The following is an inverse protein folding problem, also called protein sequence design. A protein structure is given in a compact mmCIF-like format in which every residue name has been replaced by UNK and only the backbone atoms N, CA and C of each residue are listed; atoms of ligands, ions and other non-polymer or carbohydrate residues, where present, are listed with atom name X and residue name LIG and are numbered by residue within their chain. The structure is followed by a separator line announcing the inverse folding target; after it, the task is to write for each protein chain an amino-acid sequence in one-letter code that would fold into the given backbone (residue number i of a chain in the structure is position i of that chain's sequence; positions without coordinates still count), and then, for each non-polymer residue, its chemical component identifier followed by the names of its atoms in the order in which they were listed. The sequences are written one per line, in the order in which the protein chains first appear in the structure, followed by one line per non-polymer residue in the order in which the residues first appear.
data_IF_733041734043
#
_entry.id   IF_733041734043
#
_cell.length_a   1.000
_cell.length_b   1.000
_cell.length_c   1.000
_cell.angle_alpha   90.00
_cell.angle_beta   90.00
_cell.angle_gamma   90.00
#
_symmetry.space_group_name_H-M   'P 1'
#
loop_
_entity.id
_entity.type
_entity.pdbx_description
1 polymer ?
#
# COMPACT_ATOMS: atom_id res chain seq x y z
N UNK A 1 -8.19 -12.99 16.41
CA UNK A 1 -9.72 -12.90 15.76
C UNK A 1 -9.94 -14.12 15.75
N UNK A 2 -10.89 -14.90 15.95
CA UNK A 2 -11.51 -16.48 16.26
C UNK A 2 -11.57 -17.06 14.80
N UNK A 3 -11.23 -18.64 14.88
CA UNK A 3 -11.00 -19.32 13.73
C UNK A 3 -12.30 -19.14 13.17
N UNK A 4 -13.83 -19.73 13.81
CA UNK A 4 -14.55 -19.48 13.80
C UNK A 4 -15.11 -18.37 12.75
N UNK A 5 -14.95 -17.04 12.96
CA UNK A 5 -14.87 -15.87 12.42
C UNK A 5 -14.26 -16.14 11.05
N UNK A 6 -13.45 -15.98 10.81
CA UNK A 6 -12.57 -16.43 9.75
C UNK A 6 -13.09 -17.90 8.72
N UNK A 7 -13.19 -18.65 9.05
CA UNK A 7 -13.70 -19.92 8.57
C UNK A 7 -15.35 -19.53 8.07
N UNK A 8 -16.02 -18.52 8.59
CA UNK A 8 -17.48 -18.34 8.10
C UNK A 8 -17.39 -17.20 7.17
N UNK A 9 -16.58 -16.13 7.55
CA UNK A 9 -16.10 -15.15 6.52
C UNK A 9 -15.57 -15.83 4.72
N UNK A 10 -14.75 -16.75 5.26
CA UNK A 10 -14.33 -16.97 3.66
C UNK A 10 -15.42 -17.99 3.11
N UNK A 11 -16.30 -19.00 3.69
CA UNK A 11 -17.44 -19.68 3.28
C UNK A 11 -18.25 -18.80 2.90
N UNK A 12 -18.45 -17.66 3.45
CA UNK A 12 -19.27 -16.71 2.57
C UNK A 12 -18.78 -16.46 1.12
N UNK A 13 -17.51 -16.04 1.42
CA UNK A 13 -16.81 -14.84 0.23
C UNK A 13 -17.22 -15.84 -1.37
N UNK A 14 -16.42 -17.24 -1.01
CA UNK A 14 -16.41 -18.31 -1.59
C UNK A 14 -17.97 -18.42 -2.48
N UNK A 15 -18.95 -18.20 -1.81
CA UNK A 15 -20.57 -18.52 -2.07
C UNK A 15 -21.07 -17.73 -2.75
N UNK A 16 -20.45 -16.47 -2.16
CA UNK A 16 -21.06 -14.57 -2.43
C UNK A 16 -21.15 -14.63 -4.25
N UNK A 17 -20.36 -15.21 -5.26
CA UNK A 17 -19.85 -14.93 -6.78
C UNK A 17 -21.15 -15.32 -7.63
N UNK A 18 -21.54 -14.63 -8.71
CA UNK A 18 -21.25 -13.04 -8.38
C UNK A 18 -21.42 -12.11 -7.54
N UNK A 19 -20.33 -11.33 -6.85
CA UNK A 19 -20.94 -10.80 -5.46
C UNK A 19 -21.43 -9.60 -5.87
N UNK A 20 -22.00 -8.80 -4.80
CA UNK A 20 -22.56 -6.73 -4.63
C UNK A 20 -21.26 -6.41 -3.78
N UNK A 21 -20.89 -5.59 -4.25
CA UNK A 21 -19.95 -4.56 -3.62
C UNK A 21 -20.51 -3.77 -2.52
N UNK A 22 -22.00 -3.40 -2.86
CA UNK A 22 -23.09 -2.82 -1.74
C UNK A 22 -23.59 -4.00 -0.57
N UNK A 23 -23.46 -4.48 -0.70
CA UNK A 23 -23.68 -6.07 0.58
C UNK A 23 -22.75 -5.94 1.30
N UNK A 24 -23.06 -5.46 2.80
CA UNK A 24 -22.47 -5.23 4.00
C UNK A 24 -21.77 -6.36 4.61
N UNK A 25 -23.13 -7.82 3.90
CA UNK A 25 -21.84 -8.80 4.73
C UNK A 25 -20.74 -9.34 3.62
N UNK A 26 -20.87 -9.00 2.56
CA UNK A 26 -19.73 -9.04 1.92
C UNK A 26 -18.18 -8.43 2.31
N UNK A 27 -19.04 -7.17 2.39
CA UNK A 27 -17.85 -6.18 2.90
C UNK A 27 -17.38 -6.34 4.44
N UNK A 28 -18.18 -7.30 5.39
CA UNK A 28 -17.62 -7.36 6.65
C UNK A 28 -16.99 -8.68 6.45
N UNK A 29 -16.99 -9.31 5.57
CA UNK A 29 -16.44 -11.02 5.35
C UNK A 29 -15.24 -10.01 5.09
N UNK A 30 -14.70 -9.60 4.34
CA UNK A 30 -13.28 -8.96 3.60
C UNK A 30 -12.76 -8.68 4.55
N UNK A 31 -13.29 -8.39 5.75
CA UNK A 31 -12.88 -7.62 6.80
C UNK A 31 -12.47 -8.29 8.12
N UNK A 32 -13.36 -9.47 7.94
CA UNK A 32 -13.49 -10.54 9.13
C UNK A 32 -12.47 -11.93 9.03
N UNK A 33 -11.75 -12.09 7.56
CA UNK A 33 -10.47 -12.67 7.43
C UNK A 33 -9.82 -12.44 8.61
N UNK A 34 -9.22 -13.14 9.23
CA UNK A 34 -7.67 -13.10 9.59
C UNK A 34 -6.74 -13.81 8.25
N UNK A 35 -6.20 -12.44 7.72
CA UNK A 35 -5.07 -12.81 6.72
C UNK A 35 -3.91 -13.22 7.12
N UNK A 36 -3.52 -13.88 8.55
CA UNK A 36 -2.57 -14.20 9.28
C UNK A 36 -2.56 -15.49 8.62
N UNK A 37 -3.68 -16.47 8.74
CA UNK A 37 -3.57 -17.49 8.62
C UNK A 37 -4.11 -18.52 7.34
N UNK A 38 -4.08 -17.25 6.28
CA UNK A 38 -4.45 -17.83 5.10
C UNK A 38 -3.75 -19.19 4.63
N UNK A 39 -4.70 -20.32 4.03
CA UNK A 39 -4.03 -21.05 2.93
C UNK A 39 -3.77 -20.62 1.81
N UNK A 40 -3.04 -21.37 1.09
CA UNK A 40 -2.86 -20.54 -0.52
C UNK A 40 -4.42 -21.01 -1.51
N UNK A 41 -5.17 -21.58 -0.68
CA UNK A 41 -6.36 -21.29 -1.89
C UNK A 41 -7.32 -20.47 -1.36
N UNK A 42 -7.39 -20.11 0.43
CA UNK A 42 -8.12 -19.14 0.58
C UNK A 42 -7.74 -17.76 0.56
N UNK A 43 -5.95 -17.37 -0.20
CA UNK A 43 -5.57 -16.84 -0.95
C UNK A 43 -6.12 -16.52 -2.04
N UNK A 44 -6.32 -17.51 -2.78
CA UNK A 44 -6.43 -17.50 -4.37
C UNK A 44 -8.04 -16.81 -4.48
N UNK A 45 -8.94 -16.89 -3.55
CA UNK A 45 -9.81 -16.50 -3.49
C UNK A 45 -10.06 -14.93 -3.40
N UNK A 46 -9.41 -14.51 -2.50
CA UNK A 46 -9.08 -12.93 -2.28
C UNK A 46 -8.29 -12.51 -3.69
N UNK A 47 -7.32 -12.93 -4.19
CA UNK A 47 -6.79 -12.65 -5.13
C UNK A 47 -7.60 -12.51 -6.28
N UNK A 48 -8.87 -13.48 -6.69
CA UNK A 48 -9.47 -12.68 -7.50
C UNK A 48 -10.72 -11.93 -7.44
N UNK A 49 -11.12 -12.14 -6.12
CA UNK A 49 -12.18 -10.98 -5.76
C UNK A 49 -11.40 -9.73 -6.04
N UNK A 50 -9.69 -9.41 -5.35
CA UNK A 50 -9.56 -8.29 -5.61
C UNK A 50 -9.40 -7.93 -7.31
N UNK A 51 -9.30 -8.87 -8.04
CA UNK A 51 -8.93 -8.23 -9.14
C UNK A 51 -10.78 -8.06 -10.32
N UNK A 52 -11.47 -8.80 -9.52
CA UNK A 52 -13.56 -7.97 -10.06
C UNK A 52 -13.81 -6.40 -8.79
N UNK A 53 -13.14 -6.51 -8.29
CA UNK A 53 -13.16 -5.28 -7.12
C UNK A 53 -13.28 -4.09 -7.96
N UNK A 54 -14.28 -3.14 -7.96
CA UNK A 54 -14.29 -2.05 -8.59
C UNK A 54 -14.13 -0.74 -7.15
N UNK A 55 -14.06 -1.44 -5.86
CA UNK A 55 -14.13 -0.45 -4.89
C UNK A 55 -12.99 -0.23 -4.19
N UNK A 56 -12.22 0.67 -4.03
CA UNK A 56 -10.78 1.24 -3.99
C UNK A 56 -10.59 0.34 -2.67
N UNK A 57 -11.45 1.05 -1.52
CA UNK A 57 -11.13 0.98 -0.20
C UNK A 57 -10.91 -0.50 -0.33
N UNK A 58 -11.52 -1.82 -0.42
CA UNK A 58 -11.66 -3.15 -0.14
C UNK A 58 -10.70 -3.86 -1.11
N UNK A 59 -10.04 -3.10 -2.20
CA UNK A 59 -8.60 -3.54 -3.08
C UNK A 59 -7.44 -2.91 -2.19
N UNK A 60 -7.55 -1.95 -1.42
CA UNK A 60 -6.71 -1.91 -0.65
C UNK A 60 -6.16 -2.57 0.71
N UNK A 61 -7.23 -3.14 1.13
CA UNK A 61 -7.66 -4.06 2.49
C UNK A 61 -6.91 -4.95 2.22
N UNK A 62 -7.60 -5.66 1.02
CA UNK A 62 -7.21 -6.79 0.82
C UNK A 62 -5.45 -6.92 -0.35
N UNK A 63 -4.73 -5.90 -0.66
CA UNK A 63 -3.70 -6.31 -0.91
C UNK A 63 -2.82 -5.63 0.38
N UNK A 64 -2.86 -4.47 0.97
CA UNK A 64 -2.21 -4.74 2.33
C UNK A 64 -2.19 -5.59 3.42
N UNK A 65 -3.30 -6.08 3.35
CA UNK A 65 -3.65 -7.53 4.32
C UNK A 65 -2.42 -8.99 3.62
N UNK A 66 -3.07 -8.82 2.57
CA UNK A 66 -1.58 -10.05 1.69
C UNK A 66 -0.37 -9.94 1.62
N UNK A 67 0.06 -8.52 1.34
CA UNK A 67 1.86 -8.23 1.82
C UNK A 67 1.77 -8.27 2.82
N UNK A 68 1.28 -8.87 3.77
CA UNK A 68 2.10 -9.37 5.08
C UNK A 68 1.83 -10.38 5.18
N UNK A 69 1.18 -11.30 4.83
CA UNK A 69 1.21 -13.01 4.79
C UNK A 69 2.69 -13.08 4.29
N UNK A 70 2.96 -14.23 5.05
CA UNK A 70 4.48 -14.53 4.52
C UNK A 70 5.04 -15.88 4.05
N UNK A 71 3.81 -16.77 4.08
CA UNK A 71 4.09 -18.16 4.13
C UNK A 71 3.58 -18.57 2.08
N UNK A 72 2.79 -18.05 1.74
CA UNK A 72 2.02 -18.15 0.35
C UNK A 72 2.52 -17.39 -0.39
N UNK A 73 2.82 -17.60 -1.62
CA UNK A 73 3.69 -17.47 -3.08
C UNK A 73 2.64 -16.71 -3.63
N UNK A 74 2.75 -14.91 -4.02
CA UNK A 74 1.71 -14.36 -3.75
C UNK A 74 2.48 -12.89 -5.14
N UNK A 75 3.71 -13.80 -5.71
CA UNK A 75 4.45 -12.88 -6.58
C UNK A 75 3.75 -12.24 -7.87
N UNK A 76 3.29 -12.88 -8.40
CA UNK A 76 2.32 -12.92 -9.68
C UNK A 76 1.12 -11.60 -9.93
N UNK A 77 0.54 -12.29 -8.38
CA UNK A 77 -0.67 -11.43 -7.42
C UNK A 77 -0.10 -9.66 -7.93
N UNK A 78 1.06 -9.73 -6.76
CA UNK A 78 1.72 -8.27 -6.54
C UNK A 78 2.18 -7.45 -7.91
N UNK A 79 2.23 -8.50 -8.83
CA UNK A 79 3.02 -7.86 -10.04
C UNK A 79 1.65 -7.52 -10.83
N UNK A 80 0.64 -7.89 -10.85
CA UNK A 80 -0.39 -8.06 -11.71
C UNK A 80 -1.28 -6.89 -11.04
N UNK A 81 -1.36 -6.66 -9.19
CA UNK A 81 -1.84 -5.70 -8.81
C UNK A 81 -1.31 -4.38 -8.58
N UNK A 82 0.37 -4.34 -9.21
CA UNK A 82 1.31 -2.70 -9.57
C UNK A 82 0.44 -2.71 -10.76
N UNK A 83 0.02 -3.36 -11.84
CA UNK A 83 -0.12 -3.22 -12.91
C UNK A 83 -1.85 -2.47 -13.16
N UNK A 84 -2.53 -3.00 -12.25
CA UNK A 84 -3.86 -2.73 -12.35
C UNK A 84 -4.20 -1.62 -11.71
N UNK A 85 -3.40 -0.89 -10.83
CA UNK A 85 -3.60 0.57 -9.72
C UNK A 85 -2.95 1.71 -10.42
N UNK A 86 -3.92 2.86 -9.96
CA UNK A 86 -3.37 4.19 -10.62
C UNK A 86 -2.83 4.97 -9.71
N UNK A 87 -3.31 4.64 -8.23
CA UNK A 87 -2.83 5.37 -7.40
C UNK A 87 -1.19 5.33 -6.37
N UNK A 88 -0.40 6.25 -6.60
CA UNK A 88 0.93 5.59 -6.31
C UNK A 88 1.05 5.04 -4.59
N UNK A 89 0.34 4.89 -3.80
CA UNK A 89 0.43 4.56 -2.10
C UNK A 89 0.04 3.04 -2.64
N UNK A 90 -1.50 2.53 -3.16
CA UNK A 90 -1.64 1.34 -3.46
C UNK A 90 -0.40 0.49 -4.40
N UNK A 91 -0.40 1.42 -5.61
CA UNK A 91 0.67 0.82 -5.92
C UNK A 91 2.24 0.12 -5.48
N UNK A 92 2.92 1.30 -4.42
CA UNK A 92 3.98 1.22 -3.59
C UNK A 92 3.85 -0.11 -2.36
N UNK A 93 2.41 -0.01 -2.09
CA UNK A 93 2.15 -1.51 -1.65
C UNK A 93 2.03 -2.74 -2.07
N UNK A 94 1.80 -3.41 -3.70
CA UNK A 94 2.08 -4.34 -4.82
C UNK A 94 3.49 -4.27 -4.26
N UNK A 95 4.28 -3.10 -5.27
CA UNK A 95 5.87 -3.46 -5.00
C UNK A 95 6.58 -4.06 -3.45
N UNK A 96 5.69 -3.03 -2.25
CA UNK A 96 6.44 -3.86 -0.89
C UNK A 96 5.61 -5.38 -0.89
N UNK A 97 4.81 -6.39 -1.45
CA UNK A 97 4.49 -7.60 -1.26
C UNK A 97 5.36 -8.10 -2.58
N UNK A 98 5.83 -7.66 -3.69
CA UNK A 98 6.12 -8.09 -5.07
C UNK A 98 7.71 -8.43 -4.29
N UNK A 99 8.67 -7.49 -3.89
CA UNK A 99 9.74 -7.37 -3.17
C UNK A 99 10.60 -8.37 -2.62
N UNK A 100 9.46 -9.21 -1.84
CA UNK A 100 9.71 -10.16 -0.84
C UNK A 100 9.87 -11.31 -1.64
N UNK A 101 9.76 -11.48 -3.10
CA UNK A 101 9.87 -12.67 -4.02
C UNK A 101 11.10 -12.76 -5.40
N UNK A 102 10.52 -11.12 -5.42
CA UNK A 102 11.68 -10.59 -6.73
C UNK A 102 12.98 -10.34 -6.10
N UNK A 103 14.17 -10.87 -7.44
CA UNK A 103 15.41 -10.54 -6.86
C UNK A 103 15.97 -8.55 -7.13
N UNK A 104 16.62 -7.90 -6.85
CA UNK A 104 17.31 -6.64 -6.73
C UNK A 104 16.72 -6.18 -8.49
N UNK A 105 17.48 -6.88 -9.18
CA UNK A 105 17.23 -6.74 -11.05
C UNK A 105 15.82 -6.67 -10.95
N UNK A 106 14.44 -7.26 -10.57
CA UNK A 106 13.36 -7.31 -11.26
C UNK A 106 12.40 -5.91 -10.44
N UNK A 107 12.88 -5.70 -9.07
CA UNK A 107 12.09 -4.38 -8.71
C UNK A 107 12.96 -3.73 -8.88
N UNK A 108 14.19 -3.30 -9.53
CA UNK A 108 14.48 -1.99 -10.22
C UNK A 108 13.71 -2.06 -10.98
N UNK A 109 13.59 -2.66 -12.02
CA UNK A 109 12.69 -2.53 -13.25
C UNK A 109 10.94 -2.13 -13.35
N UNK A 110 10.46 -2.77 -11.97
CA UNK A 110 9.18 -1.93 -11.50
C UNK A 110 9.42 -0.45 -11.12
N UNK A 111 10.43 -0.39 -10.04
CA UNK A 111 10.68 0.66 -9.61
C UNK A 111 11.23 2.30 -10.85
N UNK A 112 11.80 1.46 -11.54
CA UNK A 112 11.93 2.70 -13.29
C UNK A 112 10.35 2.77 -13.62
N UNK A 113 9.91 1.87 -13.88
CA UNK A 113 8.52 2.41 -14.21
C UNK A 113 7.47 3.30 -13.33
N UNK A 114 7.45 2.80 -11.63
CA UNK A 114 7.18 3.89 -10.74
C UNK A 114 7.47 5.04 -11.06
N UNK A 115 8.99 5.52 -10.80
CA UNK A 115 9.51 6.81 -10.99
C UNK A 115 8.87 7.31 -12.25
N UNK A 116 9.14 6.81 -13.27
CA UNK A 116 8.16 7.41 -14.51
C UNK A 116 6.62 8.29 -13.96
N UNK A 117 5.79 7.27 -12.80
CA UNK A 117 4.88 7.57 -12.84
C UNK A 117 4.64 8.95 -12.10
N UNK A 118 5.80 8.92 -11.12
CA UNK A 118 5.75 9.63 -9.71
C UNK A 118 6.39 11.12 -10.72
N UNK A 119 7.21 10.74 -11.46
CA UNK A 119 7.51 12.61 -11.93
C UNK A 119 6.20 12.87 -12.58
N UNK A 120 5.80 12.40 -13.21
CA UNK A 120 4.34 12.73 -14.01
C UNK A 120 3.43 13.26 -13.05
N UNK A 121 3.21 12.58 -11.94
CA UNK A 121 1.98 12.50 -10.82
C UNK A 121 1.25 14.26 -11.12
N UNK A 122 2.29 15.52 -10.38
CA UNK A 122 1.96 16.64 -10.33
C UNK A 122 1.07 17.42 -11.33
N UNK A 123 1.82 16.67 -12.46
CA UNK A 123 1.16 17.09 -14.27
C UNK A 123 -0.31 16.91 -13.99
N UNK A 124 -0.90 15.35 -13.57
CA UNK A 124 -2.03 14.74 -13.67
C UNK A 124 -3.10 14.91 -12.77
N UNK A 125 -2.44 15.21 -11.16
CA UNK A 125 -2.98 15.21 -9.92
C UNK A 125 -2.58 16.24 -9.08
N UNK A 126 -2.45 17.57 -9.37
CA UNK A 126 -1.90 18.82 -8.60
C UNK A 126 -2.22 18.29 -7.31
N UNK A 127 -1.04 18.44 -5.95
CA UNK A 127 -1.66 18.67 -4.49
C UNK A 127 -2.74 17.47 -4.07
N UNK A 128 -2.40 16.08 -4.86
CA UNK A 128 -2.78 14.66 -3.96
C UNK A 128 -1.46 14.58 -2.93
N UNK A 129 -1.43 15.00 -2.28
CA UNK A 129 -0.72 15.01 -0.77
C UNK A 129 -0.65 13.57 0.07
N UNK A 130 -1.89 13.11 -0.55
CA UNK A 130 -1.96 11.92 0.65
C UNK A 130 -1.16 10.78 0.01
N UNK A 131 -0.69 10.41 -0.89
CA UNK A 131 -0.29 9.67 -1.67
C UNK A 131 1.29 9.84 -1.10
N UNK A 132 1.68 11.15 -1.24
CA UNK A 132 3.37 11.40 -1.14
C UNK A 132 3.02 11.01 0.42
N UNK A 133 2.53 11.46 1.50
CA UNK A 133 2.26 11.17 3.01
C UNK A 133 2.26 9.87 3.17
N UNK A 134 2.01 9.20 2.24
CA UNK A 134 2.13 7.07 2.73
C UNK A 134 3.48 7.09 2.12
N UNK A 135 4.25 7.69 0.80
CA UNK A 135 5.43 7.20 0.12
C UNK A 135 6.68 7.53 1.32
N UNK A 136 6.50 8.80 2.06
CA UNK A 136 7.35 9.29 2.79
C UNK A 136 7.24 8.82 4.32
N UNK A 137 6.23 8.20 4.33
CA UNK A 137 5.95 7.63 5.87
C UNK A 137 6.86 6.22 6.12
N UNK A 138 6.93 5.94 7.19
CA UNK A 138 7.47 4.81 7.89
C UNK A 138 7.09 3.31 7.07
N UNK A 139 5.81 3.03 7.10
CA UNK A 139 4.87 2.38 6.06
C UNK A 139 5.28 1.70 4.17
N UNK A 140 6.08 3.34 3.73
CA UNK A 140 6.25 3.31 2.57
C UNK A 140 7.50 3.10 2.26
N UNK A 141 8.19 4.02 1.24
CA UNK A 141 9.44 3.61 0.65
C UNK A 141 10.74 3.38 2.19
N UNK A 142 11.02 4.47 3.02
CA UNK A 142 11.38 4.18 4.42
C UNK A 142 11.52 2.56 4.68
N UNK A 143 10.42 1.55 4.71
CA UNK A 143 10.12 0.69 5.07
C UNK A 143 10.89 -0.60 4.09
N UNK A 144 10.89 0.09 2.99
CA UNK A 144 11.77 -0.89 1.76
C UNK A 144 13.21 -0.96 1.49
N UNK A 145 13.46 0.56 1.63
CA UNK A 145 14.91 1.04 2.31
C UNK A 145 15.92 0.26 3.48
N UNK A 146 15.01 0.47 4.02
CA UNK A 146 15.28 -0.56 5.75
C UNK A 146 15.72 -1.93 5.60
N UNK A 147 15.05 -2.35 4.91
CA UNK A 147 14.37 -3.89 5.00
C UNK A 147 15.10 -4.75 3.66
N UNK A 148 15.36 -3.89 2.50
CA UNK A 148 16.09 -4.24 1.50
C UNK A 148 17.42 -3.74 0.91
N UNK A 149 17.43 -2.11 0.51
CA UNK A 149 18.72 -1.94 1.10
C UNK A 149 18.95 -1.77 -0.67
N UNK A 150 17.83 -1.68 -1.68
CA UNK A 150 17.98 -1.44 -3.01
C UNK A 150 18.08 -0.40 -2.78
N UNK A 151 19.24 0.33 -3.82
CA UNK A 151 19.48 1.97 -4.51
C UNK A 151 18.43 2.82 -5.44
N UNK A 152 17.48 1.79 -5.54
CA UNK A 152 16.22 2.35 -6.56
C UNK A 152 15.20 3.06 -5.66
N UNK A 153 14.82 2.24 -4.21
CA UNK A 153 14.44 2.72 -3.60
C UNK A 153 14.46 4.02 -2.71
N UNK A 154 16.00 4.42 -2.90
CA UNK A 154 16.11 5.43 -2.45
C UNK A 154 16.05 6.33 -3.11
N UNK A 155 16.98 6.31 -4.24
CA UNK A 155 16.50 7.19 -5.56
C UNK A 155 15.22 7.71 -5.93
N UNK A 156 14.00 6.34 -5.90
CA UNK A 156 12.47 6.95 -5.70
C UNK A 156 11.97 8.00 -4.45
N UNK A 157 12.59 7.65 -3.38
CA UNK A 157 12.39 8.04 -1.72
C UNK A 157 12.71 9.65 -2.30
N UNK A 158 14.54 10.41 -2.83
CA UNK A 158 14.57 11.51 -2.79
C UNK A 158 13.65 12.42 -3.79
N UNK A 159 13.09 11.60 -5.01
CA UNK A 159 12.41 12.54 -5.87
C UNK A 159 10.75 12.57 -5.15
N UNK A 160 10.24 11.51 -4.36
CA UNK A 160 8.56 11.91 -3.61
C UNK A 160 8.96 13.04 -2.94
N UNK A 161 10.74 13.33 -2.26
CA UNK A 161 10.52 14.65 -1.13
C UNK A 161 10.73 15.11 -1.95
N UNK A 162 11.04 15.88 -3.09
CA UNK A 162 11.54 16.85 -3.93
C UNK A 162 10.40 17.52 -3.99
N UNK A 163 9.44 16.79 -4.64
CA UNK A 163 8.26 16.65 -4.94
C UNK A 163 7.11 17.31 -3.82
N UNK A 164 7.25 16.48 -3.03
CA UNK A 164 6.25 16.89 -1.53
C UNK A 164 6.88 18.65 -1.18
N UNK A 165 8.18 18.19 -1.01
CA UNK A 165 8.51 19.79 -0.20
C UNK A 165 7.94 20.93 -1.41
N UNK A 166 8.15 20.42 -2.61
CA UNK A 166 7.43 21.85 -3.55
C UNK A 166 5.90 21.83 -3.67
N UNK A 167 5.69 21.31 -2.65
CA UNK A 167 4.05 21.70 -2.69
C UNK A 167 3.46 22.77 -1.51
N UNK A 168 2.63 23.14 -1.82
CA UNK A 168 1.68 24.56 -1.01
C UNK A 168 1.87 23.70 0.60
N UNK A 169 2.36 24.64 1.37
CA UNK A 169 2.37 24.71 3.31
C UNK A 169 1.00 23.85 3.13
N UNK A 170 -0.48 24.33 2.92
CA UNK A 170 -1.34 23.77 2.95
C UNK A 170 -1.91 22.87 3.41
N UNK A 171 -0.89 22.01 1.88
CA UNK A 171 -1.49 20.32 2.03
C UNK A 171 -0.12 19.56 2.51
N UNK A 172 0.63 20.15 3.33
CA UNK A 172 1.96 19.46 4.19
C UNK A 172 1.66 18.72 5.58
N UNK A 173 2.16 18.01 5.83
CA UNK A 173 2.20 17.74 7.58
C UNK A 173 0.75 17.71 8.50
N UNK A 174 -0.41 17.11 7.43
CA UNK A 174 -1.45 16.72 8.02
C UNK A 174 -2.06 15.41 8.44
N UNK A 175 -1.24 14.75 7.70
CA UNK A 175 -1.80 13.32 7.75
C UNK A 175 0.20 12.58 7.66
N UNK A 176 0.11 11.21 8.72
CA UNK A 176 1.04 10.24 7.88
C UNK A 176 0.50 8.95 7.89
N UNK A 177 1.07 8.18 7.98
CA UNK A 177 1.22 6.59 8.46
C UNK A 177 1.89 5.77 9.26
N UNK A 178 1.94 4.96 10.29
CA UNK A 178 2.82 4.24 11.39
C UNK A 178 3.69 3.22 10.22
N UNK A 179 4.25 2.50 10.42
CA UNK A 179 5.23 0.81 9.91
C UNK A 179 4.03 0.53 9.39
N UNK A 180 2.56 0.15 10.09
CA UNK A 180 1.79 -0.76 9.56
C UNK A 180 1.08 -0.21 8.49
N UNK A 181 0.91 1.45 8.30
CA UNK A 181 0.05 1.75 7.02
C UNK A 181 -1.24 2.40 7.59
N UNK A 182 -1.58 2.21 9.10
CA UNK A 182 -2.48 2.70 9.33
C UNK A 182 -2.34 4.59 9.27
N UNK A 183 -3.05 5.24 8.85
CA UNK A 183 -3.55 6.41 8.63
C UNK A 183 -3.25 7.26 10.51
N UNK A 184 -2.43 7.98 10.68
CA UNK A 184 -2.22 9.23 11.24
C UNK A 184 -2.07 10.32 11.08
N UNK A 185 -3.42 11.36 12.00
CA UNK A 185 -3.43 13.18 12.20
C UNK A 185 -2.48 13.55 12.98
N UNK A 186 -1.68 14.38 11.49
CA UNK A 186 -0.47 15.00 12.83
C UNK A 186 -1.03 16.05 13.36
N UNK A 187 -0.68 15.96 15.25
CA UNK A 187 -1.22 16.75 15.23
C UNK A 187 -0.47 18.29 15.63
N UNK A 188 -0.49 19.38 16.32
CA UNK A 188 -0.11 20.78 16.45
C UNK A 188 1.25 20.42 17.24
N UNK A 189 1.48 19.61 18.02
CA UNK A 189 2.73 19.42 18.64
C UNK A 189 3.68 18.53 17.64
N UNK A 190 2.98 17.35 16.88
CA UNK A 190 4.40 16.52 16.11
C UNK A 190 4.69 17.46 14.83
N UNK A 191 3.65 18.61 14.04
CA UNK A 191 4.33 19.48 13.70
C UNK A 191 5.32 20.38 14.20
N UNK A 192 5.26 20.78 15.00
CA UNK A 192 6.41 21.60 15.31
C UNK A 192 7.92 20.35 15.82
N UNK A 193 7.81 19.50 16.13
CA UNK A 193 8.93 18.55 16.26
C UNK A 193 9.53 18.20 15.11
N UNK A 194 8.74 17.56 13.26
CA UNK A 194 8.94 17.94 12.33
C UNK A 194 9.44 18.85 11.40
N UNK A 195 9.19 20.38 11.67
CA UNK A 195 9.46 21.51 12.13
C UNK A 195 10.97 21.88 12.51
N UNK A 196 11.32 20.99 13.63
CA UNK A 196 12.40 21.20 14.56
C UNK A 196 13.55 20.36 13.97
N UNK A 197 13.40 19.47 13.81
CA UNK A 197 14.15 18.27 12.64
C UNK A 197 14.63 18.49 11.37
N UNK A 198 13.80 19.27 10.48
CA UNK A 198 14.46 19.84 9.23
C UNK A 198 15.31 21.18 9.35
N UNK A 199 15.20 21.77 10.30
CA UNK A 199 16.12 22.75 10.93
C UNK A 199 17.63 22.27 10.90
N UNK A 200 17.18 21.02 11.48
CA UNK A 200 19.10 20.07 12.04
C UNK A 200 19.13 19.58 11.25
N UNK A 201 18.87 19.46 9.93
CA UNK A 201 19.79 18.40 8.73
C UNK A 201 20.02 19.59 7.80
N UNK A 202 19.90 20.95 8.01
CA UNK A 202 20.48 22.18 7.35
C UNK A 202 21.24 22.51 8.00
#
# INVERSE_FOLDING_TARGET
MSKYLHEKALTFLMKSFPFSERDLHFRNSIEEVDYLFLTKEEAEILTNIYFELKDLYLRKLILKNLSRCKEIQLEEFFLKAYKKERYLDIRLTAIRGYARFASHKEVEKVMQNFMKILIKRQENTPNNYQEYAFLLSPAGLPYLIKKYGYDCFQIVYEQAKVQYDAMEEQYKNRLTYDEEGNAITITKGMRNAIKKEDRNKL
#
